data_IF_878735078853
#
_entry.id   IF_878735078853
#
_cell.length_a   1.000
_cell.length_b   1.000
_cell.length_c   1.000
_cell.angle_alpha   90.00
_cell.angle_beta   90.00
_cell.angle_gamma   90.00
#
_symmetry.space_group_name_H-M   'P 1'
#
loop_
_entity.id
_entity.type
_entity.pdbx_description
1 polymer ?
#
# COMPACT_ATOMS: atom_id res chain seq x y z
N UNK A 1 -12.46 -9.93 34.84
CA UNK A 1 -12.07 -11.35 34.98
C UNK A 1 -11.05 -11.29 34.10
N UNK A 2 -9.61 -11.36 34.37
CA UNK A 2 -8.64 -11.61 33.94
C UNK A 2 -8.74 -13.37 33.72
N UNK A 3 -8.13 -13.18 32.31
CA UNK A 3 -8.18 -15.17 32.05
C UNK A 3 -6.87 -15.62 32.02
N UNK A 4 -6.06 -16.32 32.73
CA UNK A 4 -4.60 -16.85 32.57
C UNK A 4 -5.10 -18.10 32.18
N UNK A 5 -4.00 -17.94 30.79
CA UNK A 5 -3.51 -19.36 30.23
C UNK A 5 -2.13 -19.68 30.85
N UNK A 6 -2.80 -20.99 31.14
CA UNK A 6 -1.06 -21.60 31.36
C UNK A 6 -1.26 -22.80 30.32
N UNK A 7 -0.56 -22.70 29.65
CA UNK A 7 0.39 -23.79 28.62
C UNK A 7 1.88 -24.22 28.53
N UNK A 8 2.09 -25.33 28.78
CA UNK A 8 3.59 -25.88 28.16
C UNK A 8 3.91 -25.71 27.05
N UNK A 9 4.39 -24.33 26.72
CA UNK A 9 5.73 -25.04 25.01
C UNK A 9 6.31 -25.88 25.05
N UNK A 10 6.73 -26.45 23.41
CA UNK A 10 7.68 -26.74 23.07
C UNK A 10 8.96 -25.96 23.20
N UNK A 11 9.71 -26.35 22.82
CA UNK A 11 11.21 -25.44 23.41
C UNK A 11 11.53 -24.59 21.90
N UNK A 12 10.83 -24.59 20.80
CA UNK A 12 10.44 -24.42 19.82
C UNK A 12 9.37 -23.55 19.21
N UNK A 13 8.43 -23.62 20.24
CA UNK A 13 6.85 -22.88 20.22
C UNK A 13 7.09 -21.37 20.71
N UNK A 14 7.25 -20.38 19.85
CA UNK A 14 7.34 -18.62 20.30
C UNK A 14 5.88 -18.90 20.11
N UNK A 15 5.17 -18.62 21.84
CA UNK A 15 3.79 -17.53 21.68
C UNK A 15 3.94 -16.57 21.33
N UNK A 16 3.45 -16.28 19.85
CA UNK A 16 3.05 -15.44 19.31
C UNK A 16 3.98 -13.93 19.51
N UNK A 17 5.26 -14.19 19.17
CA UNK A 17 5.95 -13.01 19.47
C UNK A 17 5.87 -12.02 18.33
N UNK A 18 5.29 -10.70 18.35
CA UNK A 18 5.35 -9.86 17.32
C UNK A 18 6.81 -9.89 17.05
N UNK A 19 7.01 -10.91 16.00
CA UNK A 19 7.95 -10.59 15.24
C UNK A 19 8.15 -8.92 14.42
N UNK A 20 9.11 -8.11 14.70
CA UNK A 20 8.94 -7.33 13.52
C UNK A 20 8.98 -7.94 12.52
N UNK A 21 8.10 -7.35 11.56
CA UNK A 21 8.01 -8.48 10.07
C UNK A 21 9.07 -7.90 9.23
N UNK A 22 9.57 -6.29 9.43
CA UNK A 22 10.47 -5.83 8.93
C UNK A 22 11.92 -6.38 8.22
N UNK A 23 12.64 -7.28 9.09
CA UNK A 23 13.74 -7.90 8.29
C UNK A 23 13.16 -9.21 7.57
N UNK A 24 11.83 -9.74 7.71
CA UNK A 24 11.34 -10.55 6.12
C UNK A 24 10.64 -10.11 5.01
N UNK A 25 10.35 -9.15 5.16
CA UNK A 25 9.64 -8.10 4.12
C UNK A 25 11.45 -7.28 3.48
N UNK A 26 12.40 -6.73 4.25
CA UNK A 26 13.84 -6.66 3.86
C UNK A 26 14.60 -7.49 3.15
N UNK A 27 14.23 -8.76 3.42
CA UNK A 27 14.71 -10.28 2.48
C UNK A 27 14.40 -10.25 1.26
N UNK A 28 13.04 -9.43 0.77
CA UNK A 28 12.54 -9.88 -0.57
C UNK A 28 12.92 -9.01 -1.43
N UNK A 29 13.18 -9.48 -2.53
CA UNK A 29 14.08 -9.35 -3.63
C UNK A 29 13.20 -7.66 -4.23
N UNK A 30 14.31 -6.75 -4.78
CA UNK A 30 13.61 -5.29 -4.95
C UNK A 30 13.00 -4.63 -4.22
N UNK A 31 13.25 -4.73 -2.85
CA UNK A 31 12.53 -3.58 -1.73
C UNK A 31 13.51 -2.33 -2.27
N UNK A 32 12.32 -1.41 -2.69
CA UNK A 32 12.12 0.07 -2.65
C UNK A 32 11.92 1.05 -1.40
N UNK A 33 10.60 0.48 -1.21
CA UNK A 33 10.27 1.17 0.42
C UNK A 33 9.09 0.58 1.11
N UNK A 34 9.24 0.32 2.34
CA UNK A 34 8.72 -0.35 3.90
C UNK A 34 8.35 1.12 4.61
N UNK A 35 7.01 1.39 4.70
CA UNK A 35 6.42 2.51 5.70
C UNK A 35 5.13 2.10 6.36
N UNK A 36 6.01 2.00 7.39
CA UNK A 36 4.77 1.64 8.97
C UNK A 36 4.69 3.52 9.52
N UNK A 37 3.71 3.04 10.34
CA UNK A 37 3.51 4.42 10.93
C UNK A 37 4.30 4.34 12.50
N UNK A 38 5.53 5.27 12.41
CA UNK A 38 5.91 5.42 13.70
C UNK A 38 6.41 6.77 13.76
N UNK A 39 6.18 7.47 14.94
CA UNK A 39 7.07 8.23 15.14
C UNK A 39 8.64 9.16 14.49
N UNK A 40 8.93 8.36 14.24
CA UNK A 40 10.39 8.38 13.69
C UNK A 40 10.24 7.99 12.75
N UNK A 41 9.36 8.12 11.69
CA UNK A 41 8.86 7.63 10.97
C UNK A 41 8.71 8.85 9.65
N UNK A 42 8.04 9.57 10.57
CA UNK A 42 7.02 11.05 9.98
C UNK A 42 7.49 12.03 10.53
N UNK A 43 7.80 12.59 8.94
CA UNK A 43 8.21 14.28 9.35
C UNK A 43 6.70 15.44 9.19
N UNK A 44 6.34 15.97 10.53
CA UNK A 44 5.66 16.77 10.46
C UNK A 44 5.84 18.25 10.81
N UNK A 45 5.20 19.08 9.23
CA UNK A 45 5.56 20.53 9.41
C UNK A 45 4.33 20.84 8.67
N UNK A 46 3.91 22.07 8.95
CA UNK A 46 2.82 23.21 8.77
C UNK A 46 1.78 22.09 9.38
N UNK A 47 1.60 21.99 10.37
CA UNK A 47 0.43 20.89 11.08
C UNK A 47 -0.22 19.87 9.99
N UNK A 48 0.80 18.84 9.25
CA UNK A 48 0.16 17.97 8.53
C UNK A 48 2.00 17.23 8.40
N UNK A 49 1.66 16.21 8.06
CA UNK A 49 2.54 14.82 7.45
C UNK A 49 3.60 15.40 5.75
N UNK A 50 4.62 15.97 6.30
CA UNK A 50 5.31 16.65 5.07
C UNK A 50 6.18 15.20 4.27
N UNK A 51 6.55 14.22 5.52
CA UNK A 51 7.47 13.37 4.88
C UNK A 51 6.86 11.96 5.46
N UNK A 52 6.94 11.10 4.91
CA UNK A 52 6.57 9.60 5.60
C UNK A 52 7.78 8.55 4.76
N UNK A 53 9.40 8.28 5.68
CA UNK A 53 9.94 7.64 5.27
C UNK A 53 9.81 6.46 5.55
N UNK A 54 10.69 5.73 4.49
CA UNK A 54 10.38 4.29 5.08
C UNK A 54 11.50 3.90 5.64
N UNK A 55 11.87 2.38 6.25
CA UNK A 55 12.17 1.69 7.33
C UNK A 55 13.33 0.82 6.62
N UNK A 56 14.23 0.16 7.51
CA UNK A 56 15.21 -0.54 7.30
C UNK A 56 16.52 0.25 6.41
N UNK A 57 16.76 1.00 6.39
CA UNK A 57 18.00 1.69 6.07
C UNK A 57 17.93 2.37 4.57
N UNK A 58 16.22 2.32 4.57
CA UNK A 58 15.92 2.53 2.79
C UNK A 58 15.85 4.36 3.05
N UNK A 59 15.99 4.98 1.53
CA UNK A 59 16.39 6.57 1.62
C UNK A 59 14.77 7.14 0.70
N UNK A 60 14.00 6.47 0.31
CA UNK A 60 12.60 6.13 0.05
C UNK A 60 11.62 6.84 0.82
N UNK A 61 10.83 8.17 0.53
CA UNK A 61 9.94 8.61 1.25
C UNK A 61 8.42 9.33 0.14
N UNK A 62 7.80 9.02 0.98
CA UNK A 62 6.33 9.55 0.59
C UNK A 62 6.32 11.17 0.74
N UNK A 63 6.23 12.18 0.02
CA UNK A 63 6.55 13.63 -0.17
C UNK A 63 5.48 14.12 -0.06
N UNK A 64 4.93 15.54 0.50
CA UNK A 64 4.26 16.75 0.47
C UNK A 64 4.55 18.03 0.63
N UNK A 65 5.01 18.70 -0.79
CA UNK A 65 5.28 19.76 -0.47
C UNK A 65 4.43 20.68 0.01
N UNK A 66 3.49 20.60 -0.44
CA UNK A 66 2.17 21.15 -0.71
C UNK A 66 1.67 21.48 0.83
N UNK A 67 1.73 22.68 2.00
CA UNK A 67 1.42 22.36 3.40
C UNK A 67 -0.23 22.52 3.15
N UNK A 68 -0.95 22.78 2.50
CA UNK A 68 -2.47 22.54 2.12
C UNK A 68 -3.27 21.03 1.72
N UNK A 69 -2.49 20.37 1.37
CA UNK A 69 -2.23 19.17 0.95
C UNK A 69 -2.10 17.66 1.42
N UNK A 70 -1.36 18.24 2.60
CA UNK A 70 -0.60 17.28 3.88
C UNK A 70 -1.69 16.50 4.21
N UNK A 71 -0.98 15.28 4.15
CA UNK A 71 -2.39 14.39 5.03
C UNK A 71 -2.10 14.46 6.91
N UNK A 72 -3.37 14.33 7.77
CA UNK A 72 -2.55 14.06 9.30
C UNK A 72 -2.40 12.88 9.18
N UNK A 73 -2.00 12.76 11.05
CA UNK A 73 -2.34 11.64 11.45
C UNK A 73 -3.41 11.45 12.68
N UNK A 74 -4.30 10.11 12.87
CA UNK A 74 -5.34 10.10 12.74
C UNK A 74 -4.94 9.37 14.47
N UNK A 75 -6.17 9.37 15.12
CA UNK A 75 -5.79 8.87 16.80
C UNK A 75 -5.11 7.16 16.98
N UNK A 76 -5.29 6.75 15.67
CA UNK A 76 -5.12 5.00 16.01
C UNK A 76 -3.36 5.26 15.00
N UNK A 77 -2.92 6.45 14.83
CA UNK A 77 -1.50 6.30 14.17
C UNK A 77 -1.36 6.65 12.78
N UNK A 78 -2.50 6.32 12.20
CA UNK A 78 -2.62 6.19 11.12
C UNK A 78 -2.04 7.20 9.55
N UNK A 79 -1.47 7.60 8.66
CA UNK A 79 -1.87 8.58 7.82
C UNK A 79 -3.13 8.65 7.20
N UNK A 80 -3.72 9.66 7.73
CA UNK A 80 -4.82 9.87 7.14
C UNK A 80 -5.06 10.69 6.20
N UNK A 81 -5.85 10.48 5.13
CA UNK A 81 -5.76 11.86 3.86
C UNK A 81 -7.20 11.94 3.63
N UNK A 82 -7.45 13.66 4.25
CA UNK A 82 -8.24 14.56 3.67
C UNK A 82 -9.18 14.59 1.92
N UNK A 83 -10.35 14.88 1.84
CA UNK A 83 -10.05 15.64 1.00
C UNK A 83 -9.48 16.24 -0.21
N UNK A 84 -8.88 17.01 0.59
CA UNK A 84 -7.77 17.98 -0.08
C UNK A 84 -6.08 17.38 -0.17
N UNK A 85 -5.85 16.08 0.24
CA UNK A 85 -4.74 15.67 1.15
C UNK A 85 -4.23 14.65 -0.26
N UNK A 86 -3.04 14.41 -0.43
CA UNK A 86 -2.40 13.80 -1.30
C UNK A 86 -0.66 13.25 -0.92
N UNK A 87 0.08 12.31 -0.90
CA UNK A 87 1.43 12.34 -0.97
C UNK A 87 1.95 11.49 -2.42
N UNK A 88 3.12 11.95 -2.63
CA UNK A 88 3.79 11.25 -3.81
C UNK A 88 4.92 10.84 -3.34
N UNK A 89 5.61 9.35 -4.00
CA UNK A 89 6.52 8.38 -3.84
C UNK A 89 7.45 8.64 -5.35
N UNK A 90 8.18 9.44 -4.89
CA UNK A 90 8.67 9.70 -6.43
C UNK A 90 10.13 8.38 -6.89
N UNK A 91 10.15 7.99 -8.34
CA UNK A 91 11.15 7.12 -8.76
C UNK A 91 10.97 5.79 -8.42
N UNK A 92 10.10 5.34 -9.12
CA UNK A 92 10.07 3.34 -9.31
C UNK A 92 10.80 3.03 -10.52
N UNK A 93 11.03 4.25 -11.61
CA UNK A 93 11.46 3.80 -13.09
C UNK A 93 10.91 2.90 -14.02
N UNK A 94 11.37 2.39 -14.87
CA UNK A 94 10.84 1.16 -15.88
C UNK A 94 10.94 0.23 -15.19
N UNK A 95 10.03 -0.47 -14.73
CA UNK A 95 9.99 -1.75 -14.10
C UNK A 95 9.08 -2.73 -15.33
N UNK A 96 9.51 -4.15 -15.26
CA UNK A 96 8.82 -5.17 -15.73
C UNK A 96 7.71 -6.02 -14.84
N UNK A 97 8.05 -5.85 -13.46
CA UNK A 97 7.36 -6.59 -12.29
C UNK A 97 7.66 -5.86 -10.82
N UNK A 98 6.82 -5.25 -10.45
CA UNK A 98 6.81 -4.41 -9.10
C UNK A 98 5.65 -5.69 -8.25
N UNK A 99 5.69 -5.34 -6.62
CA UNK A 99 4.06 -5.46 -5.59
C UNK A 99 4.42 -3.97 -5.05
N UNK A 100 3.33 -3.87 -4.82
CA UNK A 100 2.50 -2.90 -4.07
C UNK A 100 1.12 -3.65 -2.85
N UNK A 101 1.94 -3.45 -1.29
CA UNK A 101 1.60 -4.20 -0.34
C UNK A 101 1.11 -2.99 0.18
N UNK A 102 -0.27 -2.83 0.95
CA UNK A 102 -0.98 -1.78 1.82
C UNK A 102 -1.94 -2.47 2.81
N UNK A 103 -2.16 -1.84 3.98
CA UNK A 103 -3.42 -1.69 4.73
C UNK A 103 -3.80 -0.36 4.86
N UNK A 104 -5.32 -0.49 4.62
CA UNK A 104 -6.10 0.98 4.75
C UNK A 104 -7.12 0.57 5.27
N UNK A 105 -8.02 1.67 6.10
CA UNK A 105 -9.53 1.41 6.32
C UNK A 105 -9.46 3.26 5.54
N UNK A 106 -11.01 3.01 5.47
CA UNK A 106 -12.32 4.22 5.15
C UNK A 106 -12.27 5.10 6.23
N UNK A 107 -12.55 5.99 6.36
CA UNK A 107 -13.72 7.04 7.24
C UNK A 107 -14.73 7.70 6.45
N UNK A 108 -15.09 7.34 5.27
CA UNK A 108 -16.22 8.18 4.53
C UNK A 108 -16.70 6.71 3.22
N UNK A 109 -17.97 7.15 3.14
CA UNK A 109 -18.76 5.94 2.15
C UNK A 109 -18.85 6.89 0.71
N UNK A 110 -17.62 7.72 0.60
CA UNK A 110 -17.15 8.32 -0.48
C UNK A 110 -17.42 7.19 -1.84
N UNK A 111 -17.94 7.42 -3.04
CA UNK A 111 -18.18 6.28 -3.84
C UNK A 111 -16.49 6.01 -4.84
N UNK A 112 -15.96 6.24 -4.76
CA UNK A 112 -14.66 6.31 -5.22
C UNK A 112 -13.56 6.92 -4.38
N UNK A 113 -12.50 5.80 -3.98
CA UNK A 113 -11.60 6.84 -3.12
C UNK A 113 -10.07 5.54 -3.62
N UNK A 114 -8.80 6.55 -4.04
CA UNK A 114 -8.10 6.17 -4.89
C UNK A 114 -7.05 5.32 -3.66
N UNK A 115 -6.45 4.16 -3.94
CA UNK A 115 -5.29 3.55 -2.44
C UNK A 115 -4.56 4.00 -3.37
N UNK A 116 -4.17 3.89 -4.39
CA UNK A 116 -2.47 4.46 -5.07
C UNK A 116 -3.03 4.57 -6.17
N UNK A 117 -2.04 5.21 -7.01
CA UNK A 117 -1.83 5.54 -8.69
C UNK A 117 -0.37 5.59 -8.64
N UNK A 118 -0.27 5.15 -10.09
CA UNK A 118 0.82 5.34 -10.70
C UNK A 118 0.92 6.03 -11.89
N UNK A 119 1.84 6.54 -12.31
CA UNK A 119 1.70 7.51 -13.54
C UNK A 119 3.14 7.06 -14.29
N UNK A 120 3.24 7.28 -15.65
CA UNK A 120 3.76 6.74 -16.54
C UNK A 120 3.72 7.12 -18.22
N UNK A 121 4.71 7.00 -18.83
CA UNK A 121 4.09 7.65 -20.09
C UNK A 121 2.84 6.85 -21.17
N UNK A 122 2.09 7.37 -20.74
CA UNK A 122 0.45 6.76 -21.10
C UNK A 122 0.15 5.76 -20.16
N UNK A 123 0.43 5.00 -19.42
CA UNK A 123 0.21 4.16 -19.37
C UNK A 123 0.14 4.33 -17.17
N UNK A 124 -1.25 3.66 -16.78
CA UNK A 124 -1.66 4.12 -15.91
C UNK A 124 -1.90 3.06 -14.62
N UNK A 125 -1.43 3.08 -13.45
CA UNK A 125 -1.41 1.97 -12.57
C UNK A 125 -2.55 2.25 -11.66
N UNK A 126 -3.57 2.26 -11.17
CA UNK A 126 -4.53 2.18 -9.91
C UNK A 126 -5.43 1.05 -9.76
N UNK A 127 -5.59 1.23 -8.25
CA UNK A 127 -6.13 0.97 -7.37
C UNK A 127 -7.10 1.97 -6.32
N UNK A 128 -8.68 2.03 -6.53
CA UNK A 128 -9.22 2.64 -5.83
C UNK A 128 -10.38 1.47 -4.84
N UNK A 129 -10.76 1.89 -3.80
CA UNK A 129 -12.14 1.63 -3.41
C UNK A 129 -13.40 2.46 -3.48
N UNK A 130 -14.25 1.02 -3.62
CA UNK A 130 -15.67 1.78 -2.94
C UNK A 130 -16.13 1.13 -1.89
N UNK A 131 -17.21 1.39 -1.69
CA UNK A 131 -18.18 0.90 -0.63
C UNK A 131 -18.41 -0.74 -0.72
N UNK A 132 -17.81 -1.84 -0.58
CA UNK A 132 -17.86 -3.32 -0.84
C UNK A 132 -16.91 -3.73 -1.86
N UNK A 133 -16.15 -2.51 -2.94
CA UNK A 133 -15.76 -3.42 -4.28
C UNK A 133 -14.27 -2.78 -3.89
N UNK A 134 -13.42 -3.28 -4.38
CA UNK A 134 -11.74 -2.93 -4.46
C UNK A 134 -11.92 -3.17 -6.19
N UNK A 135 -11.55 -1.97 -7.01
CA UNK A 135 -11.17 -2.05 -8.40
C UNK A 135 -9.86 -1.68 -8.53
N UNK A 136 -9.70 -1.76 -9.68
CA UNK A 136 -8.39 -1.66 -10.23
C UNK A 136 -8.25 -1.39 -11.74
N UNK A 137 -7.54 -0.99 -12.09
CA UNK A 137 -7.36 0.10 -13.26
C UNK A 137 -6.01 0.00 -13.95
N UNK A 138 -5.59 -0.47 -15.09
CA UNK A 138 -3.95 -0.98 -15.11
C UNK A 138 -4.20 0.25 -17.32
N UNK A 139 -3.44 0.49 -17.72
CA UNK A 139 -2.86 1.20 -19.10
C UNK A 139 -3.98 1.79 -19.39
N UNK A 140 -4.16 1.77 -20.86
CA UNK A 140 -5.06 2.32 -21.64
C UNK A 140 -6.21 1.38 -21.28
N UNK A 141 -6.11 0.35 -21.05
CA UNK A 141 -7.51 -0.30 -20.72
C UNK A 141 -8.94 0.21 -20.39
N UNK A 142 -9.93 0.12 -21.36
CA UNK A 142 -11.10 0.67 -21.03
C UNK A 142 -11.64 -0.41 -19.55
N UNK A 143 -11.19 -1.42 -19.31
CA UNK A 143 -11.92 -2.16 -18.43
C UNK A 143 -11.64 -2.26 -16.97
N UNK A 144 -12.08 -1.82 -15.95
CA UNK A 144 -11.92 -1.88 -14.92
C UNK A 144 -12.49 -3.83 -14.24
N UNK A 145 -11.27 -3.74 -13.46
CA UNK A 145 -11.46 -5.45 -12.83
C UNK A 145 -11.54 -4.83 -11.50
N UNK A 146 -13.18 -5.62 -11.21
CA UNK A 146 -13.47 -5.68 -9.65
C UNK A 146 -13.44 -6.95 -8.91
N UNK A 147 -12.93 -6.98 -7.28
CA UNK A 147 -12.95 -7.91 -6.37
C UNK A 147 -14.11 -7.11 -5.57
N UNK A 148 -14.88 -8.24 -4.79
CA UNK A 148 -15.74 -8.08 -3.84
C UNK A 148 -14.86 -7.68 -2.85
N UNK A 149 -14.55 -6.85 -2.16
CA UNK A 149 -14.10 -6.84 -0.75
C UNK A 149 -14.71 -6.39 0.16
N UNK A 150 -14.35 -7.57 1.32
CA UNK A 150 -15.08 -7.03 2.93
C UNK A 150 -14.80 -6.17 3.39
N UNK A 151 -15.48 -5.26 4.39
CA UNK A 151 -15.78 -4.15 5.13
C UNK A 151 -14.12 -3.59 5.40
N UNK A 152 -13.98 -2.79 5.85
CA UNK A 152 -12.37 -2.14 5.59
C UNK A 152 -12.09 -2.23 7.01
N UNK A 153 -11.16 -2.95 7.98
CA UNK A 153 -9.83 -2.38 7.50
C UNK A 153 -9.61 -3.29 6.55
N UNK A 154 -8.82 -3.66 5.42
CA UNK A 154 -8.69 -4.33 4.54
C UNK A 154 -7.17 -4.44 3.82
N UNK A 155 -6.51 -5.19 4.33
CA UNK A 155 -4.74 -5.57 3.81
C UNK A 155 -4.85 -6.08 2.23
N UNK A 156 -4.23 -5.18 1.30
CA UNK A 156 -4.15 -5.73 -0.42
C UNK A 156 -2.95 -5.56 -0.71
N UNK A 157 -2.88 -6.98 -1.15
CA UNK A 157 -1.25 -7.10 -1.87
C UNK A 157 -1.68 -7.26 -3.61
N UNK A 158 -0.81 -6.47 -4.42
CA UNK A 158 -0.63 -6.69 -5.60
C UNK A 158 0.49 -6.72 -5.98
N UNK A 159 0.26 -7.44 -7.23
CA UNK A 159 1.77 -8.17 -7.41
C UNK A 159 1.52 -7.98 -9.57
N UNK A 160 2.53 -7.67 -9.91
CA UNK A 160 2.83 -7.62 -11.35
C UNK A 160 3.60 -8.37 -11.98
N UNK A 161 3.78 -8.93 -12.61
CA UNK A 161 4.80 -9.92 -13.33
C UNK A 161 4.62 -10.05 -14.45
N UNK A 162 5.23 -8.93 -15.53
CA UNK A 162 4.98 -8.62 -16.73
C UNK A 162 3.44 -8.03 -17.05
N UNK A 163 2.88 -8.98 -18.18
CA UNK A 163 1.45 -9.22 -18.38
C UNK A 163 0.59 -9.51 -17.41
N UNK A 164 1.29 -10.37 -16.49
CA UNK A 164 0.14 -10.80 -15.41
C UNK A 164 -0.02 -10.38 -13.86
N UNK A 165 -0.74 -9.66 -14.31
CA UNK A 165 -1.57 -9.42 -13.03
C UNK A 165 -1.97 -9.55 -11.74
N UNK A 166 -1.73 -10.09 -10.79
CA UNK A 166 -2.35 -10.31 -9.46
C UNK A 166 -3.08 -9.73 -8.13
N UNK A 167 -4.17 -9.57 -7.78
CA UNK A 167 -4.62 -8.53 -6.88
C UNK A 167 -4.88 -9.79 -5.46
N UNK A 168 -4.38 -9.46 -4.05
CA UNK A 168 -4.85 -10.25 -2.81
C UNK A 168 -5.41 -9.46 -2.49
N UNK A 169 -6.71 -9.91 -1.53
CA UNK A 169 -7.12 -9.22 -0.68
C UNK A 169 -8.21 -10.15 0.18
N UNK A 170 -8.32 -10.13 1.67
CA UNK A 170 -9.43 -10.91 2.38
C UNK A 170 -9.31 -12.11 2.32
N UNK A 171 -7.89 -12.91 1.81
CA UNK A 171 -7.76 -14.34 1.79
C UNK A 171 -8.37 -14.79 0.04
N UNK A 172 -8.80 -13.95 -0.62
CA UNK A 172 -9.03 -13.53 -1.72
C UNK A 172 -7.77 -13.80 -2.95
N UNK A 173 -8.02 -14.12 -3.94
CA UNK A 173 -7.29 -13.47 -4.81
C UNK A 173 -7.66 -13.62 -6.62
N UNK A 174 -7.13 -12.87 -7.30
CA UNK A 174 -7.66 -12.61 -8.44
C UNK A 174 -6.67 -12.40 -9.76
N UNK A 175 -6.52 -12.70 -10.44
CA UNK A 175 -5.44 -12.68 -11.18
C UNK A 175 -6.30 -12.77 -12.79
N UNK A 176 -5.60 -11.72 -13.46
CA UNK A 176 -5.56 -10.77 -15.30
C UNK A 176 -4.61 -11.02 -15.94
N UNK A 177 -4.69 -10.90 -17.08
CA UNK A 177 -3.54 -10.19 -18.16
C UNK A 177 -3.99 -8.61 -18.22
N UNK A 178 -2.85 -8.02 -17.87
CA UNK A 178 -2.72 -6.49 -18.57
C UNK A 178 -2.20 -6.25 -19.63
N UNK A 179 -1.61 -4.81 -20.57
CA UNK A 179 -1.61 -5.09 -22.12
C UNK A 179 -0.18 -4.42 -21.79
N UNK A 180 0.43 -4.11 -20.79
CA UNK A 180 1.63 -3.70 -20.76
C UNK A 180 2.64 -5.12 -20.14
N UNK A 181 3.72 -5.01 -20.99
CA UNK A 181 4.53 -5.94 -20.39
C UNK A 181 5.51 -5.12 -19.58
N UNK A 182 5.87 -3.92 -19.34
CA UNK A 182 6.48 -3.12 -18.43
C UNK A 182 5.77 -1.66 -18.11
N UNK A 183 6.50 -1.53 -16.84
CA UNK A 183 5.61 0.16 -16.55
C UNK A 183 6.62 1.00 -15.98
N UNK A 184 6.39 1.81 -16.23
CA UNK A 184 7.03 3.26 -16.19
C UNK A 184 6.39 4.07 -15.26
N UNK A 185 6.66 3.70 -13.69
CA UNK A 185 6.14 4.17 -13.13
C UNK A 185 6.96 5.13 -12.51
N UNK A 186 7.17 6.57 -12.95
CA UNK A 186 8.05 7.79 -12.74
C UNK A 186 7.47 8.20 -11.06
N UNK A 187 6.16 8.42 -10.76
CA UNK A 187 6.21 8.44 -9.50
C UNK A 187 4.80 7.55 -8.46
N UNK A 188 4.47 6.88 -7.82
CA UNK A 188 3.10 6.80 -7.06
C UNK A 188 2.63 7.78 -6.37
N UNK A 189 1.70 7.98 -6.28
CA UNK A 189 0.64 8.56 -5.34
C UNK A 189 -0.12 7.50 -4.38
N UNK A 190 -0.63 8.71 -3.56
CA UNK A 190 -1.95 8.03 -2.67
C UNK A 190 -2.48 9.42 -2.14
N UNK A 191 -3.48 9.18 -2.09
CA UNK A 191 -4.78 10.68 -1.43
C UNK A 191 -5.36 11.08 -3.26
N UNK A 192 -5.18 10.86 -4.09
CA UNK A 192 -5.34 11.68 -5.63
C UNK A 192 -4.75 10.43 -6.75
N UNK A 193 -5.88 10.52 -7.90
CA UNK A 193 -5.95 9.82 -9.50
C UNK A 193 -4.18 10.01 -10.28
N UNK A 194 -3.72 11.23 -10.04
CA UNK A 194 -2.38 11.54 -10.24
C UNK A 194 -1.73 12.37 -9.54
N UNK A 195 -0.53 13.15 -9.81
CA UNK A 195 0.35 14.35 -9.02
C UNK A 195 -0.47 15.54 -9.26
N UNK A 196 -1.18 15.56 -10.65
CA UNK A 196 -2.14 16.96 -10.69
C UNK A 196 -3.30 16.32 -10.54
N UNK A 197 -3.72 15.34 -10.32
CA UNK A 197 -5.62 15.48 -10.07
C UNK A 197 -5.64 15.92 -8.68
N UNK A 198 -7.17 16.20 -8.49
CA UNK A 198 -7.93 16.51 -7.63
C UNK A 198 -7.63 15.60 -6.24
N UNK A 199 -7.54 15.44 -4.95
CA UNK A 199 -7.28 14.79 -3.85
C UNK A 199 -8.86 14.42 -4.40
N UNK A 200 -8.91 12.40 -3.81
CA UNK A 200 -10.43 11.93 -4.21
C UNK A 200 -10.55 10.72 -3.17
N UNK A 201 -9.53 11.08 -1.85
CA UNK A 201 -9.28 9.37 -0.76
C UNK A 201 -9.53 10.18 0.39
N UNK A 202 -10.09 9.37 1.23
CA UNK A 202 -10.50 9.49 2.75
C UNK A 202 -9.91 8.50 3.27
N UNK A 203 -8.61 7.67 2.48
CA UNK A 203 -8.12 6.45 3.33
C UNK A 203 -7.32 6.58 4.52
N UNK A 204 -7.03 5.97 5.23
CA UNK A 204 -5.93 5.92 6.35
C UNK A 204 -5.19 4.78 6.29
N UNK A 205 -3.97 5.16 6.21
CA UNK A 205 -2.81 3.86 5.82
C UNK A 205 -1.53 4.04 7.43
N UNK A 206 -2.07 2.49 7.53
CA UNK A 206 -0.74 2.27 8.63
C UNK A 206 0.32 1.44 8.39
N UNK A 207 0.44 0.93 7.17
CA UNK A 207 1.56 0.11 6.23
C UNK A 207 1.29 0.13 4.62
N UNK A 208 2.39 0.53 4.42
CA UNK A 208 2.89 0.33 2.89
C UNK A 208 4.17 0.04 2.34
N UNK A 209 3.64 -0.82 1.88
CA UNK A 209 5.56 -1.42 0.78
C UNK A 209 5.25 -1.84 -0.45
N UNK A 210 6.48 -1.32 -0.83
CA UNK A 210 6.49 -1.31 -2.52
C UNK A 210 8.11 -2.10 -2.84
N UNK A 211 7.79 -3.42 -3.66
CA UNK A 211 9.17 -3.86 -4.33
C UNK A 211 9.04 -3.58 -5.67
N UNK A 212 10.29 -3.53 -6.41
CA UNK A 212 10.66 -3.77 -8.15
C UNK A 212 11.08 -5.00 -8.37
N UNK A 213 10.32 -6.02 -7.75
CA UNK A 213 10.39 -7.44 -8.31
C UNK A 213 8.48 -7.60 -8.10
N UNK A 214 8.39 -9.03 -8.87
CA UNK A 214 6.64 -9.70 -7.94
C UNK A 214 7.40 -10.52 -7.77
N UNK A 215 6.56 -10.42 -5.98
CA UNK A 215 6.77 -11.26 -5.08
C UNK A 215 5.90 -12.54 -5.59
N UNK A 216 6.96 -13.48 -4.67
CA UNK A 216 6.78 -15.02 -4.78
C UNK A 216 7.33 -16.07 -3.63
N UNK A 217 6.32 -17.10 -3.23
CA UNK A 217 6.44 -17.51 -2.41
C UNK A 217 6.16 -17.44 -0.88
N UNK A 218 7.48 -17.20 -0.11
CA UNK A 218 7.64 -16.74 1.26
C UNK A 218 7.81 -15.49 1.14
N UNK A 219 8.34 -14.81 -0.27
CA UNK A 219 7.97 -13.02 0.13
C UNK A 219 7.25 -12.80 0.43
N UNK A 220 6.23 -12.90 -0.84
CA UNK A 220 4.45 -13.08 -0.88
C UNK A 220 3.76 -13.31 0.19
N UNK A 221 3.87 -14.47 0.78
CA UNK A 221 3.61 -15.00 2.01
C UNK A 221 3.74 -13.76 3.17
N UNK A 222 4.84 -13.47 3.34
CA UNK A 222 5.52 -12.59 4.38
C UNK A 222 4.21 -10.98 4.27
N UNK A 223 4.12 -10.49 2.65
CA UNK A 223 3.67 -9.32 2.35
C UNK A 223 2.65 -9.40 3.08
N UNK A 224 1.42 -10.56 2.94
CA UNK A 224 0.00 -10.78 2.68
C UNK A 224 -0.35 -10.83 4.32
N UNK A 225 0.64 -11.44 4.96
CA UNK A 225 1.07 -11.45 6.06
C UNK A 225 0.95 -10.32 7.09
N UNK A 226 1.61 -9.29 6.69
CA UNK A 226 2.50 -8.24 7.44
C UNK A 226 1.00 -7.09 7.10
N UNK A 227 0.48 -7.21 5.90
CA UNK A 227 -1.32 -6.34 5.55
C UNK A 227 -2.45 -6.65 6.10
N UNK A 228 -2.29 -8.41 6.53
CA UNK A 228 -3.57 -9.18 6.34
C UNK A 228 -4.67 -9.05 5.33
N UNK A 229 -3.67 -9.90 4.27
CA UNK A 229 -4.42 -9.54 2.64
C UNK A 229 -4.82 -11.54 2.75
#
# INVERSE_FOLDING_TARGET
>A
MPITLNATLPAAATLGAFVDALPALMAAPGVFGIFDTTPASLTISGGGVAEWASRGGLTSAWVQADAGARPTIDSDGRVSMGGSSRMELPGLGTVPAFTIATRFASRSDAAMQTIFAGSGNGVYARAFWQPSTLRTRFGDASALRDIVSPPVPLGVVYVVDGTTITLHTGGQSVTWTGTAASYALVSLVIGAQTTSAAPDSFLRYGKFGVWRAALAGQHLANAKAWVGA
#
